data_IF_225269239774
#
_entry.id   IF_225269239774
#
_cell.length_a   1.000
_cell.length_b   1.000
_cell.length_c   1.000
_cell.angle_alpha   90.00
_cell.angle_beta   90.00
_cell.angle_gamma   90.00
#
_symmetry.space_group_name_H-M   'P 1'
#
loop_
_entity.id
_entity.type
_entity.pdbx_description
1 polymer ?
#
# COMPACT_ATOMS: atom_id res chain seq x y z
N UNK A 1 -39.87 24.73 -19.35
CA UNK A 1 -39.18 24.00 -17.97
C UNK A 1 -37.79 23.23 -18.48
N UNK A 2 -36.67 23.93 -18.74
CA UNK A 2 -35.64 23.72 -19.12
C UNK A 2 -34.85 22.20 -18.40
N UNK A 3 -34.47 20.98 -18.35
CA UNK A 3 -33.99 19.73 -17.86
C UNK A 3 -32.24 20.50 -18.13
N UNK A 4 -31.52 21.04 -17.16
CA UNK A 4 -30.23 21.34 -16.96
C UNK A 4 -29.60 20.18 -16.82
N UNK A 5 -28.54 20.05 -18.26
CA UNK A 5 -27.95 18.73 -18.60
C UNK A 5 -26.77 18.46 -17.41
N UNK A 6 -26.43 17.88 -17.16
CA UNK A 6 -25.50 17.14 -15.73
C UNK A 6 -24.49 17.18 -16.96
N UNK A 7 -23.50 18.16 -16.42
CA UNK A 7 -21.81 18.02 -17.22
C UNK A 7 -20.98 17.18 -16.54
N UNK A 8 -21.22 15.92 -17.42
CA UNK A 8 -19.96 15.11 -16.52
C UNK A 8 -18.39 15.34 -16.91
N UNK A 9 -17.87 16.34 -17.22
CA UNK A 9 -16.42 16.56 -17.48
C UNK A 9 -15.33 16.68 -17.05
N UNK A 10 -15.62 16.53 -15.25
CA UNK A 10 -14.52 16.44 -14.59
C UNK A 10 -13.77 14.61 -14.28
N UNK A 11 -14.49 14.08 -14.82
CA UNK A 11 -14.06 12.58 -15.12
C UNK A 11 -13.09 12.06 -16.11
N UNK A 12 -12.83 12.86 -16.89
CA UNK A 12 -11.48 12.49 -18.17
C UNK A 12 -10.51 12.90 -18.10
N UNK A 13 -9.53 11.63 -18.28
CA UNK A 13 -8.08 12.06 -18.54
C UNK A 13 -7.93 13.28 -19.43
N UNK A 14 -7.20 14.27 -19.19
CA UNK A 14 -6.74 15.39 -20.10
C UNK A 14 -6.18 14.86 -21.28
N UNK A 15 -6.26 13.53 -21.92
CA UNK A 15 -6.12 13.09 -23.19
C UNK A 15 -7.36 12.72 -24.34
N UNK A 16 -8.02 12.76 -23.61
CA UNK A 16 -9.48 12.69 -24.57
C UNK A 16 -10.00 14.46 -24.86
N UNK A 17 -8.98 15.25 -25.33
CA UNK A 17 -10.02 17.07 -25.70
C UNK A 17 -9.64 16.19 -27.08
N UNK A 18 -10.08 16.08 -27.94
CA UNK A 18 -10.25 16.24 -29.69
C UNK A 18 -9.09 16.87 -30.42
N UNK A 19 -8.36 16.22 -30.81
CA UNK A 19 -7.12 17.14 -31.98
C UNK A 19 -8.46 17.45 -33.21
N UNK A 20 -8.93 19.00 -32.91
CA UNK A 20 -9.12 19.63 -34.04
C UNK A 20 -7.96 20.10 -35.00
N UNK A 21 -8.18 19.81 -35.90
CA UNK A 21 -6.85 20.22 -37.49
C UNK A 21 -7.49 21.80 -37.54
N UNK A 22 -6.67 22.78 -37.51
CA UNK A 22 -6.75 24.26 -37.70
C UNK A 22 -5.53 25.00 -37.94
N UNK A 23 -4.68 24.72 -38.80
CA UNK A 23 -3.85 26.02 -39.49
C UNK A 23 -2.38 26.00 -38.58
N UNK A 24 -1.70 25.99 -39.10
CA UNK A 24 0.13 26.31 -39.19
C UNK A 24 0.03 27.83 -39.31
N UNK A 25 -0.03 28.29 -38.27
CA UNK A 25 0.72 29.64 -37.74
C UNK A 25 1.90 29.51 -37.75
N UNK A 26 3.12 29.99 -38.92
CA UNK A 26 4.12 30.25 -38.20
C UNK A 26 4.78 30.64 -37.80
N UNK A 27 5.02 30.56 -36.31
CA UNK A 27 5.68 31.00 -35.26
C UNK A 27 6.89 31.54 -35.30
N UNK A 28 7.79 32.58 -35.29
CA UNK A 28 9.20 32.92 -35.54
C UNK A 28 10.04 32.25 -34.50
N UNK A 29 11.26 32.31 -34.99
CA UNK A 29 12.08 31.21 -33.79
C UNK A 29 12.60 31.78 -33.27
N UNK A 30 12.44 31.96 -31.53
CA UNK A 30 12.54 32.19 -30.74
C UNK A 30 14.25 32.22 -29.65
N UNK A 31 14.49 33.16 -30.31
CA UNK A 31 16.18 32.74 -30.05
C UNK A 31 16.32 32.73 -28.43
N UNK A 32 15.50 31.49 -27.45
CA UNK A 32 15.81 31.38 -26.41
C UNK A 32 17.23 30.91 -26.12
N UNK A 33 18.51 31.79 -25.79
CA UNK A 33 19.49 31.98 -24.86
C UNK A 33 18.74 31.89 -23.20
N UNK A 34 18.84 30.58 -22.92
CA UNK A 34 18.88 30.38 -21.52
C UNK A 34 20.12 29.24 -21.59
N UNK A 35 20.79 29.22 -20.64
CA UNK A 35 21.57 28.17 -20.23
C UNK A 35 21.16 27.07 -19.45
N UNK A 36 20.93 25.68 -20.12
CA UNK A 36 20.43 24.98 -19.74
C UNK A 36 21.22 24.49 -18.70
N UNK A 37 21.23 24.97 -17.59
CA UNK A 37 22.04 24.15 -16.20
C UNK A 37 21.56 23.11 -15.84
N UNK A 38 22.23 22.27 -16.12
CA UNK A 38 21.67 20.86 -15.75
C UNK A 38 21.17 20.72 -14.50
N UNK A 39 20.04 21.07 -13.72
CA UNK A 39 20.09 21.11 -11.91
C UNK A 39 20.33 19.72 -12.44
N UNK A 40 21.78 19.03 -11.84
CA UNK A 40 21.61 17.83 -11.24
C UNK A 40 20.50 17.74 -10.50
N UNK A 41 19.83 16.82 -10.37
CA UNK A 41 18.37 16.35 -9.66
C UNK A 41 19.38 15.69 -8.85
N UNK A 42 19.81 16.04 -7.20
CA UNK A 42 21.11 15.57 -6.20
C UNK A 42 19.37 14.83 -6.22
N UNK A 43 19.89 13.23 -5.32
CA UNK A 43 18.83 12.68 -4.84
C UNK A 43 18.38 12.95 -3.62
N UNK A 44 17.43 13.67 -3.74
CA UNK A 44 16.70 14.53 -3.08
C UNK A 44 16.01 13.28 -1.83
N UNK A 45 16.25 12.78 -1.13
CA UNK A 45 15.84 11.76 0.09
C UNK A 45 15.07 12.64 0.88
N UNK A 46 14.45 12.06 1.16
CA UNK A 46 13.12 12.79 2.40
C UNK A 46 13.86 12.73 3.92
N UNK A 47 13.84 14.11 4.84
CA UNK A 47 14.70 13.91 5.74
C UNK A 47 13.92 12.65 6.88
N UNK A 48 15.06 12.17 7.70
CA UNK A 48 14.66 10.95 8.51
C UNK A 48 13.34 11.92 9.98
N UNK A 49 13.50 13.10 10.01
CA UNK A 49 12.56 14.09 10.80
C UNK A 49 11.15 13.37 10.57
N UNK A 50 10.57 13.73 9.06
CA UNK A 50 9.83 13.45 8.33
C UNK A 50 8.57 13.02 9.17
N UNK A 51 7.39 13.81 9.48
CA UNK A 51 6.12 12.82 10.02
C UNK A 51 5.96 11.44 9.48
N UNK A 52 5.86 11.32 7.88
CA UNK A 52 5.54 10.23 7.24
C UNK A 52 6.01 9.03 7.08
N UNK A 53 7.60 9.71 7.55
CA UNK A 53 8.68 8.30 7.90
C UNK A 53 8.34 7.84 9.67
N UNK A 54 8.46 8.34 10.29
CA UNK A 54 7.83 8.16 11.85
C UNK A 54 6.33 7.22 11.89
N UNK A 55 5.40 7.66 10.99
CA UNK A 55 4.27 6.96 11.37
C UNK A 55 4.44 5.71 10.50
N UNK A 56 5.22 5.32 10.07
CA UNK A 56 5.63 3.56 9.35
C UNK A 56 6.46 3.01 11.05
N UNK A 57 6.30 3.62 12.15
CA UNK A 57 6.56 3.41 13.53
C UNK A 57 5.47 2.44 14.28
N UNK A 58 4.31 2.24 13.16
CA UNK A 58 3.18 1.57 13.59
C UNK A 58 3.24 0.07 13.37
N UNK A 59 3.84 0.16 12.29
CA UNK A 59 3.80 -1.48 11.83
C UNK A 59 5.21 -2.23 12.20
N UNK A 60 6.12 -1.13 12.86
CA UNK A 60 7.28 -1.68 13.69
C UNK A 60 6.45 -2.36 15.08
N UNK A 61 5.50 -1.45 15.67
CA UNK A 61 5.12 -1.80 16.59
C UNK A 61 3.90 -2.85 16.71
N UNK A 62 3.44 -3.15 15.59
CA UNK A 62 2.92 -4.40 15.20
C UNK A 62 3.59 -5.56 15.60
N UNK A 63 4.69 -5.65 14.50
CA UNK A 63 6.02 -6.62 14.74
C UNK A 63 6.58 -6.86 16.10
N UNK A 64 6.43 -5.86 16.81
CA UNK A 64 6.78 -6.38 18.25
C UNK A 64 5.89 -6.80 19.11
N UNK A 65 4.70 -6.76 19.10
CA UNK A 65 3.34 -7.63 19.46
C UNK A 65 3.21 -8.45 19.17
N UNK A 66 3.64 -8.93 17.22
CA UNK A 66 3.50 -10.03 16.92
C UNK A 66 4.69 -11.47 17.19
N UNK A 67 5.43 -10.50 17.60
CA UNK A 67 6.98 -11.33 18.09
C UNK A 67 6.44 -11.91 19.88
N UNK A 68 5.81 -10.86 20.27
CA UNK A 68 5.54 -10.97 21.71
C UNK A 68 4.42 -11.93 22.01
N UNK A 69 3.83 -12.38 20.73
CA UNK A 69 2.84 -13.38 21.01
C UNK A 69 3.26 -14.63 20.06
N UNK A 70 4.09 -14.89 19.74
CA UNK A 70 5.19 -15.68 19.57
C UNK A 70 4.84 -15.81 17.73
N UNK A 71 3.86 -14.97 17.11
CA UNK A 71 3.67 -14.59 15.86
C UNK A 71 4.85 -14.51 14.72
N UNK A 72 5.90 -14.78 14.79
CA UNK A 72 7.06 -14.95 14.32
C UNK A 72 6.62 -14.37 12.07
N UNK A 73 5.55 -15.30 11.84
CA UNK A 73 5.47 -15.06 10.49
C UNK A 73 4.84 -13.56 10.50
N UNK A 74 3.72 -13.75 11.20
CA UNK A 74 3.59 -11.92 11.05
C UNK A 74 4.67 -11.48 11.80
N UNK A 75 5.33 -11.30 12.43
CA UNK A 75 6.19 -10.12 12.73
C UNK A 75 7.05 -10.17 12.24
N UNK A 76 7.23 -10.89 11.30
CA UNK A 76 8.58 -10.54 10.01
C UNK A 76 7.96 -9.59 8.92
N UNK A 77 7.01 -10.07 8.14
CA UNK A 77 6.35 -9.15 7.48
C UNK A 77 5.66 -7.76 8.16
N UNK A 78 5.32 -7.73 8.93
CA UNK A 78 5.06 -5.98 9.75
C UNK A 78 6.75 -5.59 9.73
N UNK A 79 7.52 -6.29 10.78
CA UNK A 79 8.96 -5.43 10.27
C UNK A 79 9.39 -5.16 9.19
N UNK A 80 8.68 -5.86 8.16
CA UNK A 80 9.39 -5.98 6.79
C UNK A 80 8.51 -4.90 6.14
N UNK A 81 7.31 -4.32 6.34
CA UNK A 81 6.60 -3.64 6.12
C UNK A 81 7.40 -1.97 7.03
N UNK A 82 7.01 -1.96 7.74
CA UNK A 82 8.25 -0.63 8.20
C UNK A 82 9.58 -0.39 7.86
N UNK A 83 10.34 -1.25 7.08
CA UNK A 83 11.57 -0.99 6.54
C UNK A 83 11.28 -0.77 5.23
N UNK A 84 10.45 -1.64 4.22
CA UNK A 84 9.95 -1.50 2.95
C UNK A 84 9.31 -0.30 2.84
N UNK A 85 8.52 0.40 3.75
CA UNK A 85 7.57 1.73 3.30
C UNK A 85 8.17 2.76 3.73
N UNK A 86 9.80 2.40 5.09
CA UNK A 86 10.26 3.59 5.68
C UNK A 86 11.20 3.60 4.41
N UNK A 87 11.61 2.80 3.56
CA UNK A 87 12.50 2.92 2.12
C UNK A 87 12.35 3.32 1.05
N UNK A 88 10.63 2.95 1.02
CA UNK A 88 10.24 4.10 -0.37
C UNK A 88 9.73 5.32 0.06
N UNK A 89 9.32 5.77 1.15
CA UNK A 89 9.11 6.89 1.47
C UNK A 89 10.51 7.99 1.48
N UNK A 90 11.47 6.87 2.18
CA UNK A 90 12.94 7.99 2.03
C UNK A 90 13.31 8.47 0.44
N UNK A 91 12.90 7.28 -0.76
CA UNK A 91 13.24 7.06 -1.58
C UNK A 91 12.29 8.54 -2.78
N UNK A 92 11.60 9.42 -1.86
CA UNK A 92 10.17 10.39 -2.20
C UNK A 92 9.12 9.50 -3.20
N UNK A 93 9.38 8.10 -2.85
CA UNK A 93 8.49 7.20 -3.66
C UNK A 93 8.85 6.92 -4.80
N UNK A 94 9.70 7.00 -5.41
CA UNK A 94 10.74 6.60 -6.33
C UNK A 94 11.38 5.29 -7.15
N UNK A 95 11.62 4.68 -5.65
CA UNK A 95 11.92 3.13 -5.72
C UNK A 95 11.46 2.32 -4.51
N UNK A 96 11.59 1.05 -4.15
CA UNK A 96 10.79 -0.06 -3.66
C UNK A 96 9.38 0.09 -3.56
N UNK A 97 8.82 0.83 -4.60
CA UNK A 97 7.22 0.53 -4.78
C UNK A 97 6.22 -0.69 -4.35
N UNK A 98 7.83 -1.38 -5.03
CA UNK A 98 6.99 -3.08 -5.82
C UNK A 98 7.19 -3.86 -4.37
N UNK A 99 8.24 -3.52 -3.43
CA UNK A 99 8.42 -3.94 -2.67
C UNK A 99 7.69 -4.13 -1.16
N UNK A 100 7.19 -2.79 -1.01
CA UNK A 100 6.15 -2.32 0.10
C UNK A 100 4.90 -3.03 -0.24
N UNK A 101 4.09 -2.31 -1.79
CA UNK A 101 3.68 -3.07 -2.20
C UNK A 101 2.68 -4.63 -1.97
N UNK A 102 3.97 -5.11 -2.45
CA UNK A 102 4.10 -6.48 -1.97
C UNK A 102 3.92 -7.44 -0.81
N UNK A 103 4.22 -7.02 -0.04
CA UNK A 103 4.43 -6.74 1.80
C UNK A 103 2.90 -6.48 2.59
N UNK A 104 2.91 -5.29 1.73
CA UNK A 104 1.47 -4.68 2.04
C UNK A 104 0.30 -5.71 1.90
N UNK A 105 0.35 -5.90 0.34
CA UNK A 105 -0.59 -7.30 0.19
C UNK A 105 -0.61 -8.49 0.49
N UNK A 106 0.70 -9.18 1.14
CA UNK A 106 0.81 -10.28 2.29
C UNK A 106 -0.53 -10.25 3.16
N UNK A 107 0.03 -8.91 3.69
CA UNK A 107 -0.61 -8.76 5.12
C UNK A 107 -2.12 -8.27 4.52
N UNK A 108 -2.51 -7.91 3.73
CA UNK A 108 -3.77 -7.55 2.92
C UNK A 108 -4.35 -9.07 2.68
N UNK A 109 -3.83 -10.19 2.59
CA UNK A 109 -4.12 -11.54 2.77
C UNK A 109 -4.60 -11.89 3.63
N UNK A 110 -3.45 -12.05 5.00
CA UNK A 110 -3.90 -12.53 5.93
C UNK A 110 -5.20 -11.46 7.08
N UNK A 111 -5.27 -10.49 6.77
CA UNK A 111 -6.52 -9.69 6.91
C UNK A 111 -7.89 -10.67 6.18
N UNK A 112 -7.21 -10.72 4.97
CA UNK A 112 -8.67 -11.63 4.65
C UNK A 112 -9.26 -12.42 4.85
N UNK A 113 -7.72 -13.68 4.79
CA UNK A 113 -8.28 -14.87 5.60
C UNK A 113 -8.59 -15.05 6.84
N UNK A 114 -8.25 -14.04 8.03
CA UNK A 114 -8.79 -14.16 9.15
C UNK A 114 -10.44 -13.59 9.14
N UNK A 115 -10.62 -12.51 8.24
CA UNK A 115 -12.05 -12.34 8.33
C UNK A 115 -13.04 -13.36 7.61
N UNK A 116 -12.38 -14.10 6.73
CA UNK A 116 -13.07 -15.23 6.25
C UNK A 116 -13.45 -16.08 7.36
N UNK A 117 -12.31 -16.40 7.90
CA UNK A 117 -12.36 -17.05 9.52
C UNK A 117 -13.19 -16.77 10.78
N UNK A 118 -13.36 -15.33 10.61
CA UNK A 118 -14.64 -14.66 11.88
C UNK A 118 -16.13 -14.91 11.24
N UNK A 119 -15.87 -15.30 9.70
CA UNK A 119 -17.09 -15.10 8.96
C UNK A 119 -17.95 -16.88 9.46
N UNK A 120 -17.18 -17.47 8.89
CA UNK A 120 -17.17 -18.88 8.92
C UNK A 120 -17.80 -19.51 10.60
N UNK A 121 -17.15 -19.08 11.66
CA UNK A 121 -17.38 -19.04 12.99
C UNK A 121 -18.38 -18.58 13.65
N UNK A 122 -19.10 -17.53 12.83
CA UNK A 122 -20.45 -16.56 13.42
C UNK A 122 -19.86 -15.84 14.56
N UNK A 123 -18.44 -14.86 14.27
CA UNK A 123 -17.88 -14.36 14.82
C UNK A 123 -18.45 -12.90 14.68
N UNK A 124 -19.30 -12.20 14.28
CA UNK A 124 -20.28 -10.88 14.17
C UNK A 124 -19.55 -10.16 14.37
N UNK A 125 -19.35 -9.83 16.27
CA UNK A 125 -18.58 -8.79 16.87
C UNK A 125 -17.40 -8.46 15.86
N UNK A 126 -16.79 -9.32 15.81
CA UNK A 126 -14.88 -9.89 15.35
C UNK A 126 -15.14 -8.72 13.65
N UNK A 127 -16.19 -9.55 12.86
CA UNK A 127 -16.31 -9.35 11.75
C UNK A 127 -16.76 -7.80 11.66
N UNK A 128 -17.76 -7.28 12.26
CA UNK A 128 -18.14 -5.74 12.76
C UNK A 128 -16.85 -4.49 11.98
N UNK A 129 -15.98 -5.25 13.34
CA UNK A 129 -14.40 -4.08 13.70
C UNK A 129 -13.57 -4.38 12.34
N UNK A 130 -13.91 -5.80 11.53
CA UNK A 130 -12.74 -5.96 10.38
C UNK A 130 -13.35 -5.23 9.14
N UNK A 131 -14.81 -5.51 8.97
CA UNK A 131 -15.37 -4.95 7.72
C UNK A 131 -15.38 -2.93 8.32
N UNK A 132 -15.00 -2.18 9.31
CA UNK A 132 -15.21 -1.22 9.69
C UNK A 132 -13.80 -0.99 9.33
N UNK A 133 -12.53 -1.71 9.58
CA UNK A 133 -11.41 -1.33 9.17
C UNK A 133 -10.85 -1.21 7.60
N UNK A 134 -11.46 -2.28 7.26
CA UNK A 134 -10.90 -2.06 5.80
C UNK A 134 -11.90 -1.32 4.84
N UNK A 135 -13.45 -0.70 5.61
CA UNK A 135 -13.39 0.61 5.55
C UNK A 135 -13.04 1.53 5.27
N UNK A 136 -12.43 1.90 6.43
CA UNK A 136 -11.56 3.30 6.90
C UNK A 136 -10.13 3.21 6.15
N UNK A 137 -9.53 1.97 5.70
CA UNK A 137 -8.53 1.28 4.84
C UNK A 137 -9.26 2.35 3.80
N UNK A 138 -9.79 1.61 2.60
CA UNK A 138 -10.25 1.99 1.49
C UNK A 138 -10.50 3.71 1.64
N UNK A 139 -10.90 3.68 1.98
CA UNK A 139 -11.69 5.47 2.79
C UNK A 139 -10.28 6.07 2.45
N UNK A 140 -9.60 6.25 3.30
CA UNK A 140 -8.34 6.92 2.87
C UNK A 140 -7.29 6.17 2.38
N UNK A 141 -7.18 5.56 1.33
CA UNK A 141 -6.53 4.72 0.69
C UNK A 141 -6.87 5.94 -0.67
N UNK A 142 -8.28 5.52 -0.81
CA UNK A 142 -8.98 6.52 -2.20
C UNK A 142 -8.85 7.76 -1.63
N UNK A 143 -8.71 8.49 -0.72
CA UNK A 143 -8.50 9.82 -0.61
C UNK A 143 -7.61 10.52 -0.28
N UNK A 144 -6.17 9.22 -0.37
CA UNK A 144 -5.04 10.12 -0.54
C UNK A 144 -4.53 10.73 -1.77
N UNK A 145 -5.08 9.45 -2.64
CA UNK A 145 -4.27 10.15 -4.20
C UNK A 145 -3.25 9.78 -4.52
N UNK A 146 -2.34 10.00 -5.34
CA UNK A 146 -0.75 9.12 -5.52
C UNK A 146 0.15 10.19 -5.32
N UNK A 147 0.71 9.19 -4.90
CA UNK A 147 2.64 9.40 -4.56
C UNK A 147 2.66 11.21 -4.99
N UNK A 148 3.52 12.42 -4.56
CA UNK A 148 3.93 13.18 -4.74
C UNK A 148 2.89 14.20 -4.96
N UNK A 149 1.73 14.25 -4.36
CA UNK A 149 0.49 15.35 -4.35
C UNK A 149 0.65 15.54 -2.72
N UNK A 150 0.09 16.70 -2.53
CA UNK A 150 -0.05 17.94 -1.15
C UNK A 150 -1.07 16.56 -0.56
N UNK A 151 -1.94 16.17 -0.86
CA UNK A 151 -2.98 14.84 -0.32
C UNK A 151 -2.54 14.40 -0.11
N UNK A 152 -1.29 13.57 -0.81
CA UNK A 152 -0.73 12.23 0.04
C UNK A 152 0.26 12.44 1.12
N UNK A 153 1.04 13.32 0.99
CA UNK A 153 1.94 13.33 2.37
C UNK A 153 0.91 14.16 3.36
N UNK A 154 -0.42 14.33 3.25
CA UNK A 154 -1.62 14.38 4.45
C UNK A 154 -2.23 13.60 4.89
N UNK A 155 -2.56 12.83 3.57
CA UNK A 155 -3.45 11.81 4.45
C UNK A 155 -2.60 10.40 4.44
N UNK A 156 -1.55 10.31 4.12
CA UNK A 156 -1.26 8.91 3.80
C UNK A 156 -0.14 8.53 5.41
N UNK A 157 0.13 9.38 5.93
CA UNK A 157 0.12 9.60 7.63
C UNK A 157 -0.91 9.02 8.44
N UNK A 158 -2.50 9.40 7.86
CA UNK A 158 -3.71 8.91 8.57
C UNK A 158 -3.94 7.17 7.80
N UNK A 159 -3.42 6.77 6.93
CA UNK A 159 -3.54 6.01 6.28
C UNK A 159 -2.41 4.69 7.11
N UNK A 160 -1.65 5.37 6.81
CA UNK A 160 -0.48 4.13 8.39
C UNK A 160 -1.24 3.92 9.48
N UNK A 161 -1.65 4.67 10.33
CA UNK A 161 -2.20 4.79 11.74
C UNK A 161 -3.46 3.68 11.11
N UNK A 162 -4.44 3.90 9.86
CA UNK A 162 -5.55 2.99 9.76
C UNK A 162 -4.99 1.85 9.16
N UNK A 163 -4.20 1.54 8.68
CA UNK A 163 -3.32 0.57 8.18
C UNK A 163 -2.91 -0.61 9.21
N UNK A 164 -1.84 0.00 10.44
CA UNK A 164 -1.30 -0.24 11.32
C UNK A 164 -2.12 -0.68 12.39
N UNK A 165 -3.17 0.16 12.52
CA UNK A 165 -4.33 -0.31 13.60
C UNK A 165 -4.99 -1.52 13.06
N UNK A 166 -5.35 -2.22 11.69
CA UNK A 166 -5.68 -3.21 11.03
C UNK A 166 -4.79 -4.25 11.30
N UNK A 167 -3.60 -3.90 11.15
CA UNK A 167 -2.89 -4.56 11.31
C UNK A 167 -2.17 -5.37 12.66
N UNK A 168 -2.53 -4.29 13.45
CA UNK A 168 -2.32 -5.06 15.05
C UNK A 168 -3.78 -5.61 15.65
N UNK A 169 -4.86 -5.05 15.51
CA UNK A 169 -6.16 -6.10 15.41
C UNK A 169 -6.07 -7.63 15.07
N UNK A 170 -5.36 -7.48 13.68
CA UNK A 170 -5.72 -8.71 13.19
C UNK A 170 -4.49 -10.08 13.50
N UNK A 171 -3.55 -9.03 14.34
CA UNK A 171 -2.13 -10.08 15.41
C UNK A 171 -2.88 -10.56 16.08
N UNK A 172 -3.90 -9.35 16.99
CA UNK A 172 -4.41 -10.05 18.37
C UNK A 172 -5.54 -10.99 18.21
N UNK A 173 -6.45 -11.17 16.68
CA UNK A 173 -7.65 -11.96 16.75
C UNK A 173 -6.39 -13.41 16.51
N UNK A 174 -5.99 -13.36 15.40
CA UNK A 174 -4.96 -14.32 15.41
C UNK A 174 -4.22 -15.03 16.42
N UNK A 175 -3.79 -14.34 17.67
CA UNK A 175 -3.26 -15.08 18.61
C UNK A 175 -4.17 -15.59 19.50
N UNK A 176 -5.60 -15.03 19.40
CA UNK A 176 -6.35 -15.42 20.41
C UNK A 176 -7.09 -16.42 19.59
N UNK A 177 -7.46 -16.85 18.69
CA UNK A 177 -8.31 -17.36 18.05
C UNK A 177 -7.66 -18.62 16.92
N UNK A 178 -6.34 -18.30 16.50
CA UNK A 178 -5.87 -18.96 15.66
C UNK A 178 -4.86 -19.11 16.17
N UNK A 179 -4.13 -19.40 17.11
CA UNK A 179 -2.73 -19.71 17.75
C UNK A 179 -1.58 -20.38 16.64
N UNK A 180 -2.01 -21.23 16.20
CA UNK A 180 -1.69 -22.10 15.28
C UNK A 180 -1.05 -21.84 13.82
N UNK A 181 -1.75 -20.78 13.73
CA UNK A 181 -1.50 -19.70 12.77
C UNK A 181 0.21 -19.59 11.66
N UNK A 182 1.04 -19.52 12.67
CA UNK A 182 2.37 -20.10 11.87
C UNK A 182 3.07 -21.50 11.12
N UNK A 183 2.14 -22.13 11.96
CA UNK A 183 2.43 -23.50 11.64
C UNK A 183 1.46 -24.09 10.19
N UNK A 184 0.62 -23.65 10.30
CA UNK A 184 -0.75 -23.58 9.11
C UNK A 184 0.43 -22.92 8.04
N UNK A 185 0.79 -21.98 8.41
CA UNK A 185 2.15 -21.10 7.33
C UNK A 185 3.26 -21.81 6.79
N UNK A 186 3.54 -22.43 8.01
CA UNK A 186 5.25 -23.09 7.85
C UNK A 186 4.54 -24.63 6.75
N UNK A 187 3.82 -25.10 7.18
CA UNK A 187 2.98 -26.39 6.56
C UNK A 187 2.72 -26.07 4.79
N UNK A 188 2.00 -24.93 4.75
CA UNK A 188 1.46 -24.37 3.25
C UNK A 188 2.93 -24.07 2.48
N UNK A 189 3.70 -23.55 3.72
CA UNK A 189 5.43 -23.08 2.35
C UNK A 189 6.34 -24.60 2.22
N UNK A 190 6.11 -24.89 2.98
CA UNK A 190 6.86 -26.47 2.77
C UNK A 190 6.03 -27.35 1.85
N UNK A 191 5.01 -27.22 1.51
CA UNK A 191 4.32 -27.57 0.59
C UNK A 191 4.41 -27.44 -0.78
N UNK A 192 4.36 -26.28 -0.96
CA UNK A 192 4.49 -25.59 -1.78
C UNK A 192 5.89 -25.59 -2.74
N UNK A 193 6.83 -25.55 -1.11
CA UNK A 193 8.40 -25.92 -2.01
C UNK A 193 8.40 -27.39 -2.30
N UNK A 194 7.67 -28.31 -1.46
CA UNK A 194 8.16 -29.33 -2.49
C UNK A 194 7.24 -29.94 -3.75
N UNK A 195 6.18 -29.03 -3.77
CA UNK A 195 5.77 -29.25 -5.22
C UNK A 195 6.16 -28.05 -6.43
N UNK A 196 6.95 -27.45 -6.01
CA UNK A 196 7.60 -26.45 -7.19
C UNK A 196 9.32 -27.52 -7.42
N UNK A 197 9.35 -28.11 -6.09
CA UNK A 197 10.64 -28.84 -6.56
C UNK A 197 10.36 -29.82 -7.37
N UNK A 198 9.25 -30.62 -7.58
CA UNK A 198 8.74 -32.27 -8.02
C UNK A 198 8.66 -31.74 -9.28
N UNK A 199 7.73 -30.62 -9.75
CA UNK A 199 7.62 -29.60 -10.92
C UNK A 199 8.99 -30.15 -12.07
N UNK A 200 10.44 -28.89 -10.95
CA UNK A 200 11.25 -28.52 -11.51
C UNK A 200 11.99 -29.81 -11.92
N UNK A 201 11.98 -30.57 -11.33
CA UNK A 201 12.55 -32.36 -11.60
C UNK A 201 12.04 -32.93 -12.71
N UNK A 202 10.28 -32.76 -12.94
CA UNK A 202 10.07 -33.40 -13.95
C UNK A 202 9.83 -33.07 -15.39
N UNK A 203 10.26 -31.13 -15.27
CA UNK A 203 10.68 -30.66 -16.33
C UNK A 203 11.66 -30.87 -17.27
N UNK A 204 13.28 -32.01 -16.88
CA UNK A 204 14.17 -31.64 -17.02
C UNK A 204 14.66 -33.28 -17.67
#
# INVERSE_FOLDING_TARGET
MCLCSFNLQPFLPQWASRCNHAETRKLGTVKSSRSRRKVRVCHNKRAWRDSLIYSNLVYALAAIISFSCDQHFCGVLQMGAAIASTMFHRSKETKYLLLDALISGTLGLIFVFTGQRTLSNAWYGILAVKVLLASLCAFTWLYCGLPGGERYDKWHNRWHYVSGATTISTTLFLTMYLPEFDVLVHELTHDLIQNVMIVSSMCI
#
